data_IF_121726619258
#
_entry.id   IF_121726619258
#
_cell.length_a   1.000
_cell.length_b   1.000
_cell.length_c   1.000
_cell.angle_alpha   90.00
_cell.angle_beta   90.00
_cell.angle_gamma   90.00
#
_symmetry.space_group_name_H-M   'P 1'
#
loop_
_entity.id
_entity.type
_entity.pdbx_description
1 polymer ?
#
# COMPACT_ATOMS: atom_id res chain seq x y z
N UNK A 1 -49.82 9.09 -29.11
CA UNK A 1 -48.73 8.32 -27.82
C UNK A 1 -47.75 7.94 -28.74
N UNK A 2 -46.47 8.90 -28.80
CA UNK A 2 -44.97 8.41 -29.53
C UNK A 2 -44.41 8.41 -28.43
N UNK A 3 -44.25 6.76 -28.18
CA UNK A 3 -42.88 6.45 -27.15
C UNK A 3 -41.95 6.38 -27.86
N UNK A 4 -40.83 7.45 -27.00
CA UNK A 4 -39.39 7.75 -27.35
C UNK A 4 -38.88 6.59 -26.73
N UNK A 5 -37.76 5.89 -27.11
CA UNK A 5 -37.45 4.53 -26.64
C UNK A 5 -36.19 4.54 -25.37
N UNK A 6 -36.83 4.75 -24.30
CA UNK A 6 -36.05 5.12 -23.10
C UNK A 6 -34.44 4.50 -23.22
N UNK A 7 -34.33 3.60 -23.55
CA UNK A 7 -32.70 2.25 -23.92
C UNK A 7 -32.07 3.32 -24.22
N UNK A 8 -32.03 4.44 -25.37
CA UNK A 8 -31.39 4.95 -25.80
C UNK A 8 -30.64 6.18 -24.88
N UNK A 9 -31.83 6.51 -24.15
CA UNK A 9 -31.71 8.11 -23.52
C UNK A 9 -30.42 7.13 -22.26
N UNK A 10 -30.88 5.86 -21.71
CA UNK A 10 -30.08 5.72 -20.67
C UNK A 10 -28.65 4.83 -21.24
N UNK A 11 -28.52 4.65 -22.31
CA UNK A 11 -26.87 4.65 -22.76
C UNK A 11 -26.41 5.43 -22.89
N UNK A 12 -26.94 6.71 -23.67
CA UNK A 12 -26.42 8.08 -23.69
C UNK A 12 -26.44 8.79 -22.04
N UNK A 13 -26.88 8.34 -21.00
CA UNK A 13 -26.61 9.05 -19.84
C UNK A 13 -25.76 8.69 -19.36
N UNK A 14 -25.34 6.88 -18.95
CA UNK A 14 -24.70 6.29 -18.58
C UNK A 14 -23.27 6.12 -19.25
N UNK A 15 -23.08 6.38 -20.35
CA UNK A 15 -22.32 6.74 -21.01
C UNK A 15 -21.55 8.70 -20.58
N UNK A 16 -22.38 9.04 -20.75
CA UNK A 16 -22.59 10.77 -20.43
C UNK A 16 -21.60 10.76 -19.17
N UNK A 17 -22.24 10.04 -18.15
CA UNK A 17 -21.92 9.91 -16.91
C UNK A 17 -20.70 9.25 -16.16
N UNK A 18 -20.06 7.93 -16.97
CA UNK A 18 -18.95 7.41 -17.40
C UNK A 18 -17.50 8.30 -18.13
N UNK A 19 -17.96 9.01 -18.87
CA UNK A 19 -17.18 9.72 -19.07
C UNK A 19 -17.13 11.11 -18.68
N UNK A 20 -18.09 11.82 -17.87
CA UNK A 20 -17.49 12.63 -17.24
C UNK A 20 -17.23 12.48 -15.66
N UNK A 21 -17.39 11.12 -15.36
CA UNK A 21 -16.59 11.06 -13.95
C UNK A 21 -15.12 10.59 -13.98
N UNK A 22 -15.03 9.79 -15.27
CA UNK A 22 -13.77 9.31 -15.37
C UNK A 22 -12.02 10.15 -16.25
N UNK A 23 -13.48 11.41 -16.74
CA UNK A 23 -11.92 11.98 -17.49
C UNK A 23 -11.80 13.55 -16.87
N UNK A 24 -12.59 13.43 -15.80
CA UNK A 24 -12.36 15.08 -15.47
C UNK A 24 -11.38 15.66 -13.58
N UNK A 25 -11.70 14.26 -13.03
CA UNK A 25 -10.62 14.73 -11.60
C UNK A 25 -9.58 13.75 -11.12
N UNK A 26 -9.06 12.69 -12.08
CA UNK A 26 -8.61 12.36 -11.40
C UNK A 26 -7.51 12.28 -12.59
N UNK A 27 -7.86 12.65 -14.31
CA UNK A 27 -6.94 13.19 -15.04
C UNK A 27 -6.14 14.28 -14.57
N UNK A 28 -7.35 15.43 -14.18
CA UNK A 28 -6.60 16.50 -13.82
C UNK A 28 -5.67 16.53 -12.87
N UNK A 29 -5.61 15.72 -11.51
CA UNK A 29 -5.04 15.49 -10.86
C UNK A 29 -3.59 15.32 -11.64
N UNK A 30 -3.74 14.37 -12.51
CA UNK A 30 -2.41 13.55 -12.81
C UNK A 30 -1.64 15.03 -14.07
N UNK A 31 -2.40 15.23 -15.02
CA UNK A 31 -1.97 16.26 -15.43
C UNK A 31 -1.65 17.54 -14.72
N UNK A 32 -2.09 17.95 -13.81
CA UNK A 32 -1.47 19.16 -13.00
C UNK A 32 -0.18 18.80 -11.93
N UNK A 33 -0.62 17.42 -11.96
CA UNK A 33 0.85 16.49 -11.37
C UNK A 33 2.32 16.77 -12.03
N UNK A 34 1.99 16.32 -13.29
CA UNK A 34 3.14 16.58 -14.21
C UNK A 34 3.46 17.81 -15.28
N UNK A 35 2.33 18.59 -14.63
CA UNK A 35 1.72 19.95 -15.66
C UNK A 35 3.73 21.07 -15.21
N UNK A 36 4.30 20.91 -16.74
CA UNK A 36 5.34 21.70 -16.59
C UNK A 36 5.37 23.49 -16.25
N UNK A 37 4.34 24.00 -16.75
CA UNK A 37 4.28 25.81 -16.16
C UNK A 37 4.22 25.53 -14.80
N UNK A 38 4.47 27.15 -14.42
CA UNK A 38 4.42 28.05 -13.42
C UNK A 38 3.13 28.09 -12.70
N UNK A 39 1.90 27.41 -13.00
CA UNK A 39 0.50 27.29 -12.63
C UNK A 39 0.43 26.09 -11.54
N UNK A 40 -0.33 26.64 -10.58
CA UNK A 40 -0.66 25.57 -9.15
C UNK A 40 0.66 25.20 -8.49
N UNK A 41 0.84 25.67 -7.24
CA UNK A 41 1.81 24.75 -6.16
C UNK A 41 3.31 23.92 -7.28
N UNK A 42 3.70 24.59 -8.19
CA UNK A 42 4.86 24.20 -8.70
C UNK A 42 6.10 23.35 -7.59
N UNK A 43 6.10 24.45 -6.74
CA UNK A 43 7.05 24.08 -5.75
C UNK A 43 6.31 22.56 -5.37
N UNK A 44 5.27 22.18 -4.68
CA UNK A 44 5.47 20.88 -4.41
C UNK A 44 5.04 19.94 -5.46
N UNK A 45 5.14 19.90 -6.34
CA UNK A 45 4.73 18.91 -7.47
C UNK A 45 6.09 18.72 -7.69
N UNK A 46 7.12 19.62 -8.49
CA UNK A 46 8.51 19.78 -8.61
C UNK A 46 9.62 18.87 -7.31
N UNK A 47 8.99 19.03 -6.43
CA UNK A 47 9.21 18.45 -4.99
C UNK A 47 8.82 16.91 -4.78
N UNK A 48 7.64 17.00 -4.69
CA UNK A 48 7.29 15.41 -4.80
C UNK A 48 7.87 14.80 -6.03
N UNK A 49 7.52 14.71 -7.32
CA UNK A 49 8.44 14.44 -8.52
C UNK A 49 10.01 13.98 -8.35
N UNK A 50 10.49 14.96 -7.37
CA UNK A 50 12.13 14.60 -7.37
C UNK A 50 12.04 13.51 -5.81
N UNK A 51 11.15 13.72 -4.98
CA UNK A 51 11.30 12.75 -4.04
C UNK A 51 11.02 11.04 -4.64
N UNK A 52 9.55 11.63 -5.75
CA UNK A 52 8.91 10.14 -6.47
C UNK A 52 10.54 9.61 -7.18
N UNK A 53 11.15 10.18 -7.74
CA UNK A 53 12.53 9.85 -8.83
C UNK A 53 13.44 9.63 -7.69
N UNK A 54 13.90 9.45 -6.54
CA UNK A 54 14.66 9.26 -5.88
C UNK A 54 14.40 7.97 -5.57
N UNK A 55 13.12 7.46 -5.20
CA UNK A 55 12.68 6.73 -4.91
C UNK A 55 13.05 5.65 -5.93
N UNK A 56 12.75 5.67 -6.74
CA UNK A 56 12.30 5.03 -8.01
C UNK A 56 13.90 4.31 -8.95
N UNK A 57 14.98 5.28 -8.29
CA UNK A 57 16.16 5.37 -8.31
C UNK A 57 17.13 5.23 -7.47
N UNK A 58 16.80 4.65 -6.26
CA UNK A 58 17.00 3.97 -5.28
C UNK A 58 18.26 2.84 -5.70
N UNK A 59 19.29 2.34 -5.50
CA UNK A 59 20.17 2.92 -4.48
C UNK A 59 21.19 3.93 -5.36
N UNK A 60 20.76 4.77 -6.16
CA UNK A 60 22.03 5.39 -6.69
C UNK A 60 21.91 7.07 -6.57
N UNK A 61 21.01 7.32 -5.22
CA UNK A 61 20.82 8.69 -4.63
C UNK A 61 20.88 8.30 -3.09
N UNK A 62 21.89 9.29 -2.30
CA UNK A 62 21.49 9.36 -0.90
C UNK A 62 19.85 9.53 -0.59
N UNK A 63 19.69 8.41 0.64
CA UNK A 63 17.87 8.76 0.67
C UNK A 63 18.02 9.52 1.94
N UNK A 64 16.74 10.32 1.74
CA UNK A 64 16.83 11.75 2.60
C UNK A 64 15.28 11.20 3.31
N UNK A 65 15.39 11.99 4.24
CA UNK A 65 13.88 11.82 5.18
C UNK A 65 12.91 11.66 4.67
N UNK A 66 12.79 12.54 3.89
CA UNK A 66 11.66 12.81 3.00
C UNK A 66 11.07 11.64 2.20
N UNK A 67 12.27 11.44 1.31
CA UNK A 67 12.17 10.21 0.47
C UNK A 67 11.89 8.82 1.04
N UNK A 68 11.88 8.65 2.48
CA UNK A 68 11.83 7.77 2.90
C UNK A 68 10.53 7.79 3.86
N UNK A 69 10.12 8.82 4.11
CA UNK A 69 9.03 8.72 4.64
C UNK A 69 7.53 8.98 3.31
N UNK A 70 8.09 9.45 1.88
CA UNK A 70 7.02 8.90 0.60
C UNK A 70 7.13 7.47 0.40
N UNK A 71 8.04 6.74 0.59
CA UNK A 71 8.37 5.30 -0.09
C UNK A 71 7.56 4.67 1.44
N UNK A 72 7.60 5.23 2.61
CA UNK A 72 6.23 4.73 3.21
C UNK A 72 4.96 4.44 3.28
N UNK A 73 4.70 5.44 2.82
CA UNK A 73 3.08 5.66 2.06
C UNK A 73 3.12 5.10 1.49
N UNK A 74 3.99 4.95 0.26
CA UNK A 74 3.42 3.62 -0.88
C UNK A 74 3.56 2.00 -0.85
N UNK A 75 3.64 1.84 0.68
CA UNK A 75 3.36 0.58 0.95
C UNK A 75 2.53 0.08 1.64
N UNK A 76 1.57 1.25 2.26
CA UNK A 76 0.22 1.00 2.96
C UNK A 76 -0.53 1.27 1.51
N UNK A 77 -0.22 1.42 0.25
CA UNK A 77 -1.83 1.86 -0.91
C UNK A 77 -1.58 0.18 -1.44
N UNK A 78 -1.26 -0.59 -1.48
CA UNK A 78 -1.37 -2.66 -2.15
C UNK A 78 -2.62 -2.15 -2.50
N UNK A 79 -3.27 -2.49 -1.91
CA UNK A 79 -5.31 -2.45 -2.17
C UNK A 79 -5.32 -1.42 -3.14
N UNK A 80 -4.98 -0.38 -3.02
CA UNK A 80 -4.83 0.58 -4.02
C UNK A 80 -4.82 0.57 -5.70
N UNK A 81 -3.62 -0.27 -5.70
CA UNK A 81 -2.47 -0.23 -6.65
C UNK A 81 -3.53 -1.50 -7.46
N UNK A 82 -4.15 -2.65 -6.78
CA UNK A 82 -4.60 -4.03 -7.27
C UNK A 82 -5.55 -3.23 -7.54
N UNK A 83 -6.74 -2.12 -7.11
CA UNK A 83 -7.71 -1.45 -7.68
C UNK A 83 -7.59 -1.07 -8.92
N UNK A 84 -6.76 -0.51 -9.23
CA UNK A 84 -6.52 0.78 -10.31
C UNK A 84 -5.81 -0.35 -11.67
N UNK A 85 -4.98 -1.46 -11.06
CA UNK A 85 -4.93 -2.35 -12.19
C UNK A 85 -6.02 -3.04 -12.55
N UNK A 86 -7.36 -3.51 -11.87
CA UNK A 86 -8.61 -3.89 -12.00
C UNK A 86 -9.02 -3.06 -12.72
N UNK A 87 -9.34 -1.56 -12.46
CA UNK A 87 -10.20 -0.32 -12.80
C UNK A 87 -9.13 -0.22 -14.61
N UNK A 88 -8.07 0.02 -14.92
CA UNK A 88 -7.24 -0.33 -16.20
C UNK A 88 -8.07 -1.53 -16.66
N UNK A 89 -7.97 -2.69 -16.46
CA UNK A 89 -8.39 -4.04 -17.04
C UNK A 89 -9.95 -3.63 -17.82
N UNK A 90 -10.37 -3.25 -16.71
CA UNK A 90 -12.31 -3.02 -16.84
C UNK A 90 -12.55 -2.29 -17.65
N UNK A 91 -11.91 -1.39 -17.81
CA UNK A 91 -12.07 0.20 -18.87
C UNK A 91 -11.67 -0.22 -20.57
N UNK A 92 -10.40 -0.98 -20.40
CA UNK A 92 -9.63 -1.28 -21.58
C UNK A 92 -9.94 -2.38 -22.17
N UNK A 93 -10.52 -3.62 -21.52
CA UNK A 93 -11.01 -4.89 -21.96
C UNK A 93 -12.41 -5.00 -21.24
N UNK A 94 -12.82 -4.72 -20.42
CA UNK A 94 -14.13 -4.72 -20.45
C UNK A 94 -15.51 -4.84 -21.86
N UNK A 95 -16.29 -5.45 -21.78
CA UNK A 95 -17.29 -5.27 -23.02
C UNK A 95 -18.23 -4.52 -21.32
N UNK A 96 -18.95 -3.15 -21.88
CA UNK A 96 -19.67 -2.16 -20.99
C UNK A 96 -21.02 -2.68 -21.60
N UNK A 97 -20.95 -3.09 -22.56
CA UNK A 97 -22.41 -3.40 -23.09
C UNK A 97 -23.26 -4.62 -22.04
N UNK A 98 -22.05 -5.70 -21.76
CA UNK A 98 -22.60 -7.17 -21.39
C UNK A 98 -22.33 -7.02 -19.99
N UNK A 99 -21.54 -6.40 -19.52
CA UNK A 99 -21.30 -6.25 -18.05
C UNK A 99 -20.67 -7.23 -17.68
N UNK A 100 -19.33 -8.27 -18.82
CA UNK A 100 -18.03 -9.00 -18.73
C UNK A 100 -17.30 -8.33 -18.98
N UNK A 101 -16.45 -8.84 -17.63
CA UNK A 101 -14.89 -8.41 -18.38
C UNK A 101 -14.34 -9.68 -18.64
N UNK A 102 -13.23 -10.20 -18.95
CA UNK A 102 -12.42 -11.24 -19.33
C UNK A 102 -11.17 -10.88 -18.10
N UNK A 103 -11.17 -10.20 -17.81
CA UNK A 103 -9.85 -9.46 -16.68
C UNK A 103 -9.72 -10.69 -15.64
N UNK A 104 -10.93 -11.20 -14.91
CA UNK A 104 -10.91 -12.11 -13.78
C UNK A 104 -9.87 -13.57 -14.14
N UNK A 105 -10.52 -14.21 -15.40
CA UNK A 105 -9.90 -15.08 -16.14
C UNK A 105 -8.42 -15.26 -16.42
N UNK A 106 -8.14 -13.91 -16.32
CA UNK A 106 -6.82 -13.54 -17.57
C UNK A 106 -5.59 -14.19 -16.37
N UNK A 107 -4.74 -15.54 -16.56
CA UNK A 107 -3.86 -15.51 -15.90
C UNK A 107 -2.43 -14.02 -15.38
N UNK A 108 -2.67 -13.68 -16.98
CA UNK A 108 -1.08 -12.39 -17.00
C UNK A 108 -2.18 -11.17 -16.04
N UNK A 109 -3.77 -11.14 -15.87
CA UNK A 109 -4.09 -10.09 -14.70
C UNK A 109 -4.17 -10.34 -13.55
N UNK A 110 -4.15 -11.72 -13.23
CA UNK A 110 -4.12 -12.30 -11.55
C UNK A 110 -2.56 -11.85 -11.27
N UNK A 111 -1.54 -12.74 -12.23
CA UNK A 111 -0.17 -12.08 -11.82
C UNK A 111 0.39 -10.43 -11.83
N UNK A 112 -0.42 -9.63 -12.75
CA UNK A 112 -0.42 -8.50 -12.56
C UNK A 112 -0.80 -7.90 -11.17
N UNK A 113 -1.61 -7.98 -11.01
CA UNK A 113 -2.80 -8.14 -9.54
C UNK A 113 -1.91 -8.45 -8.41
N UNK A 114 -0.71 -9.03 -8.64
CA UNK A 114 -0.26 -9.80 -7.09
C UNK A 114 1.23 -8.77 -7.24
N UNK A 115 1.99 -8.65 -8.45
CA UNK A 115 3.14 -8.20 -8.70
C UNK A 115 2.97 -6.81 -8.37
N UNK A 116 2.18 -5.65 -8.73
CA UNK A 116 2.08 -4.60 -8.26
C UNK A 116 2.37 -4.03 -6.93
N UNK A 117 1.52 -4.78 -5.99
CA UNK A 117 1.47 -4.00 -4.64
C UNK A 117 3.06 -5.20 -4.03
N UNK A 118 4.13 -5.62 -5.08
CA UNK A 118 5.55 -5.71 -4.82
C UNK A 118 6.29 -4.55 -5.02
N UNK A 119 5.93 -3.87 -6.06
CA UNK A 119 6.60 -2.67 -6.31
C UNK A 119 7.04 -1.23 -5.21
N UNK A 120 5.74 -0.66 -3.87
CA UNK A 120 6.56 -0.39 -3.08
C UNK A 120 7.86 -1.10 -2.30
N UNK A 121 7.23 -2.24 -1.75
CA UNK A 121 8.19 -3.04 -1.15
C UNK A 121 9.54 -3.32 -1.48
N UNK A 122 9.61 -3.28 -2.57
CA UNK A 122 11.04 -3.11 -3.69
C UNK A 122 11.91 -2.07 -3.31
N UNK A 123 11.28 -0.93 -3.69
CA UNK A 123 11.67 0.30 -3.54
C UNK A 123 12.11 0.65 -1.89
N UNK A 124 11.60 0.08 -1.48
CA UNK A 124 12.32 0.18 0.17
C UNK A 124 12.99 -0.50 0.50
N UNK A 125 13.08 -2.18 -0.10
CA UNK A 125 14.34 -3.01 -0.23
C UNK A 125 15.41 -2.20 -1.13
N UNK A 126 15.38 -1.84 -1.58
CA UNK A 126 16.35 -1.15 -2.46
C UNK A 126 17.18 0.17 -1.90
N UNK A 127 16.20 1.23 -1.34
CA UNK A 127 16.73 2.16 -0.45
C UNK A 127 17.22 1.86 1.06
N UNK A 128 17.10 0.78 1.64
CA UNK A 128 18.11 0.10 2.93
C UNK A 128 18.98 -0.73 2.30
N UNK A 129 18.91 -1.16 1.14
CA UNK A 129 19.91 -1.40 0.58
C UNK A 129 21.57 -0.74 0.49
N UNK A 130 21.09 0.47 0.05
CA UNK A 130 21.89 1.54 -0.25
C UNK A 130 22.39 2.11 1.15
N UNK A 131 21.22 2.29 1.93
CA UNK A 131 22.18 2.48 3.21
C UNK A 131 22.70 1.55 3.97
N UNK A 132 22.39 0.13 3.66
CA UNK A 132 23.41 -0.57 3.87
C UNK A 132 24.91 -0.68 3.36
N UNK A 133 25.18 -0.74 2.11
CA UNK A 133 26.43 -0.26 1.71
C UNK A 133 26.75 1.27 2.42
N UNK A 134 26.10 2.02 2.57
CA UNK A 134 26.72 4.04 2.74
C UNK A 134 27.43 3.49 4.21
N UNK A 135 26.47 2.87 5.56
CA UNK A 135 26.53 3.16 6.81
C UNK A 135 26.91 1.99 7.41
N UNK A 136 26.61 0.49 6.90
CA UNK A 136 27.56 -0.52 7.36
C UNK A 136 26.74 -1.06 9.03
N UNK A 137 25.81 -0.66 8.84
CA UNK A 137 25.04 -1.02 10.52
C UNK A 137 23.95 -2.09 10.19
N UNK A 138 24.21 -3.28 11.43
CA UNK A 138 23.42 -4.10 11.30
C UNK A 138 21.73 -3.50 11.52
N UNK A 139 21.69 -2.59 11.92
CA UNK A 139 20.20 -2.10 12.17
C UNK A 139 19.36 -2.25 10.94
N UNK A 140 20.19 -1.94 9.67
CA UNK A 140 19.75 -1.43 7.93
C UNK A 140 19.89 -2.72 7.79
N UNK A 141 20.58 -4.03 8.16
CA UNK A 141 20.32 -4.99 7.77
C UNK A 141 19.17 -5.76 8.10
N UNK A 142 18.44 -5.75 9.10
CA UNK A 142 17.60 -6.16 10.06
C UNK A 142 16.08 -5.39 9.09
N UNK A 143 16.28 -4.06 8.81
CA UNK A 143 15.16 -3.31 8.15
C UNK A 143 15.24 -4.09 6.90
N UNK A 144 16.22 -4.28 5.86
CA UNK A 144 16.22 -4.96 4.72
C UNK A 144 15.74 -5.98 4.77
N UNK A 145 15.86 -7.04 5.86
CA UNK A 145 14.96 -8.45 5.35
C UNK A 145 13.96 -8.84 6.06
N UNK A 146 13.43 -7.61 6.78
CA UNK A 146 11.98 -7.02 6.95
C UNK A 146 11.22 -7.06 5.44
N UNK A 147 11.63 -6.28 4.59
CA UNK A 147 10.93 -5.94 3.57
C UNK A 147 11.22 -7.11 2.69
N UNK A 148 12.61 -7.91 2.53
CA UNK A 148 12.68 -9.15 1.77
C UNK A 148 11.38 -9.81 2.14
N UNK A 149 11.28 -10.51 4.05
CA UNK A 149 10.29 -11.08 4.03
C UNK A 149 8.89 -11.05 3.05
N UNK A 150 8.76 -9.31 3.58
CA UNK A 150 7.48 -9.46 2.78
C UNK A 150 7.43 -9.88 1.48
N UNK A 151 8.25 -9.58 0.59
CA UNK A 151 8.33 -9.57 -0.55
C UNK A 151 8.09 -10.97 -0.70
N UNK A 152 8.95 -12.02 -0.26
CA UNK A 152 8.57 -13.86 -0.91
C UNK A 152 7.40 -13.55 -0.04
N UNK A 153 6.84 -13.15 0.66
CA UNK A 153 5.14 -13.63 1.20
C UNK A 153 3.80 -13.35 0.50
N UNK A 154 4.31 -12.28 -0.26
CA UNK A 154 3.51 -11.68 -1.20
C UNK A 154 3.76 -12.77 -2.66
N UNK A 155 4.99 -13.14 -2.73
CA UNK A 155 5.15 -13.88 -3.81
C UNK A 155 4.70 -15.53 -3.49
N UNK A 156 5.01 -16.20 -2.31
CA UNK A 156 3.96 -17.54 -1.74
C UNK A 156 2.45 -17.08 -2.16
N UNK A 157 2.17 -15.82 -2.13
CA UNK A 157 0.73 -15.91 -2.19
C UNK A 157 0.45 -15.96 -3.09
N UNK A 158 0.75 -15.46 -4.31
CA UNK A 158 0.66 -15.55 -5.71
C UNK A 158 0.83 -16.85 -6.13
N UNK A 159 1.71 -17.71 -5.86
CA UNK A 159 2.19 -18.78 -6.01
C UNK A 159 0.80 -20.03 -5.86
N UNK A 160 0.05 -19.66 -4.24
CA UNK A 160 -0.67 -20.33 -3.81
C UNK A 160 -2.48 -20.22 -4.50
N UNK A 161 -2.04 -18.58 -4.88
CA UNK A 161 -3.71 -18.51 -6.20
C UNK A 161 -3.49 -18.94 -7.63
N UNK A 162 -2.20 -19.28 -7.91
CA UNK A 162 -2.32 -20.00 -9.02
C UNK A 162 -2.30 -21.62 -9.27
N UNK A 163 -1.67 -21.92 -8.60
CA UNK A 163 -0.98 -23.77 -8.43
C UNK A 163 -2.16 -24.18 -7.10
N UNK A 164 -2.80 -24.00 -6.12
CA UNK A 164 -3.78 -24.04 -5.25
C UNK A 164 -3.47 -25.17 -4.58
N UNK A 165 -2.14 -25.91 -4.47
CA UNK A 165 -1.40 -26.72 -3.35
C UNK A 165 -0.99 -26.80 -2.14
N UNK A 166 -1.50 -27.54 -1.57
CA UNK A 166 -1.59 -27.31 0.21
C UNK A 166 0.01 -26.77 0.58
N UNK A 167 1.29 -27.14 -0.20
CA UNK A 167 2.62 -26.59 0.42
C UNK A 167 2.80 -25.31 -0.13
N UNK A 168 1.96 -24.57 -1.08
CA UNK A 168 1.96 -22.79 -1.53
C UNK A 168 1.26 -22.65 -0.29
N UNK A 169 -0.04 -23.07 0.70
CA UNK A 169 -0.88 -22.91 1.62
C UNK A 169 0.23 -22.05 2.25
N UNK A 170 0.33 -23.28 3.13
CA UNK A 170 1.42 -23.47 4.41
C UNK A 170 2.57 -22.70 4.89
N UNK A 171 3.21 -22.88 3.36
CA UNK A 171 4.63 -21.67 3.14
C UNK A 171 4.17 -20.24 2.96
N UNK A 172 2.91 -19.84 2.24
CA UNK A 172 2.50 -18.48 2.60
C UNK A 172 1.38 -18.01 3.55
N UNK A 173 0.80 -19.05 4.69
CA UNK A 173 0.94 -18.97 6.28
C UNK A 173 1.85 -18.63 6.79
N UNK A 174 2.85 -19.39 7.07
CA UNK A 174 3.77 -19.10 7.79
C UNK A 174 4.76 -18.24 7.33
N UNK A 175 4.88 -17.71 6.32
CA UNK A 175 6.10 -16.30 5.92
C UNK A 175 4.77 -14.92 5.81
N UNK A 176 3.96 -15.55 6.23
CA UNK A 176 3.00 -14.11 6.21
C UNK A 176 2.82 -13.93 7.84
N UNK A 177 2.83 -14.69 8.51
CA UNK A 177 2.77 -14.94 10.13
C UNK A 177 4.40 -14.17 10.75
N UNK A 178 5.76 -14.91 9.97
CA UNK A 178 6.87 -14.06 10.35
C UNK A 178 7.09 -13.05 10.01
N UNK A 179 6.62 -12.44 8.46
CA UNK A 179 6.70 -10.65 8.30
C UNK A 179 5.86 -10.41 9.02
N UNK A 180 4.19 -10.76 9.63
CA UNK A 180 4.08 -9.55 10.51
C UNK A 180 3.93 -9.82 12.09
N UNK A 181 5.48 -10.96 12.74
CA UNK A 181 5.55 -10.61 13.90
C UNK A 181 6.80 -9.55 13.76
N UNK A 182 7.73 -9.86 12.77
CA UNK A 182 8.87 -9.40 12.29
C UNK A 182 8.28 -7.34 12.58
N UNK A 183 7.36 -7.08 11.57
CA UNK A 183 6.86 -6.17 11.27
C UNK A 183 6.15 -5.51 12.75
N UNK A 184 5.68 -6.45 13.94
CA UNK A 184 4.70 -5.38 14.98
C UNK A 184 6.72 -5.55 15.74
N UNK A 185 7.36 -6.47 15.99
CA UNK A 185 8.59 -5.75 16.52
C UNK A 185 9.09 -4.56 16.84
N UNK A 186 9.40 -4.67 14.58
CA UNK A 186 10.02 -3.15 14.53
C UNK A 186 8.96 -1.99 14.80
N UNK A 187 7.86 -2.02 14.57
CA UNK A 187 6.88 -0.91 15.06
C UNK A 187 7.07 -0.16 16.20
N UNK A 188 6.66 -1.58 17.33
CA UNK A 188 7.30 -1.22 18.74
C UNK A 188 8.24 -1.14 19.10
N UNK A 189 9.23 -1.61 19.20
CA UNK A 189 10.82 -1.25 19.75
C UNK A 189 11.57 -0.46 19.38
N UNK A 190 11.77 -0.46 17.54
CA UNK A 190 12.57 -0.01 16.85
C UNK A 190 11.77 1.39 16.91
N UNK A 191 10.57 1.88 16.09
CA UNK A 191 9.76 3.31 15.70
C UNK A 191 9.40 3.85 17.30
N UNK A 192 8.54 2.77 18.25
CA UNK A 192 7.93 3.45 19.34
C UNK A 192 8.98 3.59 20.63
N UNK A 193 10.09 2.91 20.24
CA UNK A 193 11.18 3.01 21.54
C UNK A 193 10.81 2.03 22.50
N UNK A 194 9.45 1.08 22.66
CA UNK A 194 9.37 0.15 23.40
C UNK A 194 10.53 -0.36 24.04
N UNK A 195 10.61 -0.56 25.53
CA UNK A 195 12.48 -1.73 26.06
C UNK A 195 13.51 -0.71 25.53
N UNK A 196 13.67 0.53 25.29
CA UNK A 196 14.72 1.25 26.02
C UNK A 196 14.80 1.58 27.51
N UNK A 197 15.87 1.11 27.99
CA UNK A 197 16.05 1.21 29.50
C UNK A 197 17.17 2.59 30.01
N UNK A 198 17.41 3.19 28.86
CA UNK A 198 18.35 4.07 28.99
C UNK A 198 17.93 5.33 28.62
N UNK A 199 16.82 5.61 28.44
CA UNK A 199 16.29 6.93 27.63
C UNK A 199 15.36 7.62 28.69
N UNK A 200 15.40 9.22 29.14
CA UNK A 200 14.72 9.73 30.26
C UNK A 200 13.46 9.73 30.28
N UNK A 201 12.52 8.67 29.61
CA UNK A 201 11.54 8.16 29.41
C UNK A 201 11.67 6.62 28.89
N UNK A 202 11.80 6.17 30.82
CA UNK A 202 12.04 4.36 30.99
C UNK A 202 10.50 4.20 29.95
N UNK A 203 10.97 3.21 28.81
CA UNK A 203 10.21 2.40 27.93
C UNK A 203 9.72 3.33 26.37
N UNK A 204 10.78 4.75 26.44
CA UNK A 204 10.10 5.27 24.88
C UNK A 204 11.14 5.65 24.81
N UNK A 205 11.01 6.75 23.63
CA UNK A 205 11.88 7.46 22.92
C UNK A 205 12.24 8.46 23.50
N UNK A 206 13.03 9.63 24.10
CA UNK A 206 13.61 10.77 24.15
C UNK A 206 12.76 12.12 23.98
N UNK A 207 12.46 11.80 22.41
CA UNK A 207 11.53 13.25 21.94
C UNK A 207 10.11 12.84 21.67
N UNK A 208 9.33 13.30 22.73
CA UNK A 208 7.65 13.14 22.56
C UNK A 208 7.72 14.43 21.73
N UNK A 209 6.57 14.21 21.32
CA UNK A 209 5.53 15.37 20.17
C UNK A 209 4.39 15.87 21.34
N UNK A 210 4.33 14.90 22.11
CA UNK A 210 2.92 14.93 23.17
C UNK A 210 3.36 14.13 24.63
N UNK A 211 3.27 15.48 25.85
CA UNK A 211 3.46 15.11 26.58
C UNK A 211 3.03 13.62 28.00
N UNK A 212 1.95 13.47 27.36
CA UNK A 212 1.11 12.19 27.66
C UNK A 212 1.39 10.97 27.48
N UNK A 213 2.57 10.28 28.17
CA UNK A 213 2.69 8.69 28.24
C UNK A 213 1.69 7.43 27.42
N UNK A 214 0.48 7.35 28.48
CA UNK A 214 -0.78 6.88 27.90
C UNK A 214 -0.95 6.38 26.27
N UNK A 215 -1.18 7.88 25.73
CA UNK A 215 -1.60 8.08 24.45
C UNK A 215 -0.65 7.52 23.34
N UNK A 216 0.97 7.22 24.04
CA UNK A 216 1.45 6.24 23.23
C UNK A 216 1.57 4.85 23.63
N UNK A 217 1.15 4.55 24.54
CA UNK A 217 0.97 3.47 24.68
C UNK A 217 -0.69 2.58 24.08
N UNK A 218 -1.42 3.75 23.90
CA UNK A 218 -2.40 3.15 23.20
C UNK A 218 -2.65 3.45 21.92
N UNK A 219 -1.56 3.74 21.50
CA UNK A 219 -1.18 4.44 19.82
C UNK A 219 -0.28 3.00 19.79
N UNK A 220 0.23 2.29 20.45
CA UNK A 220 1.16 1.04 19.99
C UNK A 220 0.06 -0.12 20.30
N UNK A 221 -0.65 -0.09 20.77
CA UNK A 221 -1.62 -1.10 20.74
C UNK A 221 -2.84 -1.06 19.74
N UNK A 222 -3.38 0.01 19.23
CA UNK A 222 -4.08 0.79 18.07
C UNK A 222 -3.07 -0.22 17.02
N UNK A 223 -1.62 0.17 17.00
CA UNK A 223 -0.62 -0.19 15.99
C UNK A 223 -1.24 -1.93 15.34
N UNK A 224 -0.83 -2.43 16.67
CA UNK A 224 -0.44 -3.99 16.40
C UNK A 224 -1.77 -4.21 16.09
N UNK A 225 -3.13 -4.00 16.35
CA UNK A 225 -4.22 -4.37 16.18
C UNK A 225 -4.54 -4.28 14.83
N UNK A 226 -4.30 -2.84 14.13
CA UNK A 226 -4.82 -2.78 12.91
C UNK A 226 -3.32 -3.36 11.96
N UNK A 227 -2.48 -3.53 12.20
CA UNK A 227 -1.77 -4.50 11.50
C UNK A 227 -2.46 -6.00 11.04
N UNK A 228 -3.35 -6.69 12.17
CA UNK A 228 -3.55 -7.95 11.42
C UNK A 228 -4.96 -7.25 10.31
N UNK A 229 -4.89 -6.00 9.89
CA UNK A 229 -5.82 -6.02 8.66
C UNK A 229 -4.84 -6.10 7.67
N UNK A 230 -3.51 -6.22 7.43
CA UNK A 230 -2.26 -6.23 6.29
C UNK A 230 -2.80 -8.34 6.16
N UNK A 231 -1.98 -8.97 7.47
CA UNK A 231 -2.55 -10.13 6.69
C UNK A 231 -3.54 -10.59 6.85
N UNK A 232 -5.17 -9.83 7.01
CA UNK A 232 -6.34 -10.23 6.23
C UNK A 232 -6.42 -10.20 4.91
N UNK A 233 -5.69 -9.11 4.43
CA UNK A 233 -5.47 -8.83 3.04
C UNK A 233 -4.32 -10.13 2.43
N UNK A 234 -3.51 -10.80 2.84
CA UNK A 234 -2.98 -11.71 2.35
C UNK A 234 -3.21 -13.00 2.17
N UNK A 235 -4.28 -13.57 4.25
CA UNK A 235 -4.57 -14.39 3.95
C UNK A 235 -6.02 -14.62 3.54
N UNK A 236 -6.30 -13.53 3.07
CA UNK A 236 -8.17 -13.10 2.71
C UNK A 236 -9.51 -14.35 3.72
N UNK A 237 -8.99 -14.57 4.88
CA UNK A 237 -9.69 -15.22 5.99
C UNK A 237 -11.26 -15.07 5.33
N UNK A 238 -11.88 -16.15 5.60
CA UNK A 238 -13.26 -15.80 5.35
C UNK A 238 -13.95 -15.60 6.64
N UNK A 239 -14.79 -14.42 6.66
CA UNK A 239 -15.78 -13.49 7.88
C UNK A 239 -17.11 -14.14 7.34
N UNK A 240 -17.59 -14.82 7.66
CA UNK A 240 -19.11 -15.33 6.95
C UNK A 240 -20.62 -14.43 6.99
N UNK A 241 -19.85 -13.55 8.35
CA UNK A 241 -20.81 -12.38 7.96
C UNK A 241 -20.92 -10.91 6.59
N UNK A 242 -19.61 -11.07 6.21
CA UNK A 242 -19.18 -9.96 4.86
C UNK A 242 -18.93 -10.31 4.25
N UNK A 243 -19.15 -9.89 3.19
CA UNK A 243 -18.93 -10.00 1.22
C UNK A 243 -17.50 -9.74 1.54
N UNK A 244 -16.75 -10.59 0.95
CA UNK A 244 -15.12 -10.69 0.27
C UNK A 244 -14.69 -8.79 -0.13
N UNK A 245 -15.59 -8.56 -0.79
CA UNK A 245 -14.85 -6.84 -1.22
C UNK A 245 -15.20 -6.09 0.01
N UNK A 246 -16.14 -6.21 1.01
CA UNK A 246 -16.41 -5.36 2.42
C UNK A 246 -15.00 -5.26 3.24
N UNK A 247 -14.61 -6.78 3.47
CA UNK A 247 -13.28 -7.15 3.98
C UNK A 247 -12.43 -6.38 3.40
N UNK A 248 -12.16 -6.55 2.11
CA UNK A 248 -10.93 -5.80 1.73
C UNK A 248 -10.72 -4.07 1.37
N UNK A 249 -11.98 -3.47 1.31
CA UNK A 249 -12.00 -2.67 1.81
C UNK A 249 -12.02 -1.89 3.29
N UNK A 250 -12.49 -2.48 4.12
CA UNK A 250 -12.76 -2.14 5.27
C UNK A 250 -10.64 -2.51 5.88
N UNK A 251 -9.88 -3.32 5.45
CA UNK A 251 -8.55 -3.86 6.25
C UNK A 251 -7.80 -2.90 4.99
N UNK A 252 -8.26 -2.11 4.13
CA UNK A 252 -7.29 -0.99 2.85
C UNK A 252 -7.59 0.33 4.27
N UNK A 253 -8.96 0.38 4.20
CA UNK A 253 -9.10 1.52 5.22
C UNK A 253 -8.10 1.79 6.70
N UNK A 254 -8.26 0.66 7.69
CA UNK A 254 -7.29 0.53 8.44
C UNK A 254 -6.07 0.58 8.28
N UNK A 255 -5.57 -0.08 7.24
CA UNK A 255 -4.25 -0.06 6.76
C UNK A 255 -3.81 2.04 6.97
N UNK A 256 -4.71 2.62 6.03
CA UNK A 256 -4.14 3.62 5.78
C UNK A 256 -4.50 4.51 7.48
N UNK A 257 -5.59 4.22 8.10
CA UNK A 257 -5.74 5.34 9.54
C UNK A 257 -4.86 4.79 10.10
N UNK A 258 -3.59 3.53 10.08
CA UNK A 258 -2.75 2.85 11.08
C UNK A 258 -1.61 3.57 10.42
N UNK A 259 -1.31 4.10 9.42
CA UNK A 259 -0.14 5.02 8.59
C UNK A 259 -0.91 6.42 9.12
N UNK A 260 -1.89 7.05 9.36
CA UNK A 260 -1.89 8.17 9.68
C UNK A 260 -1.65 8.45 10.52
N UNK A 261 -2.23 7.96 11.94
CA UNK A 261 -1.50 7.81 13.37
C UNK A 261 -0.13 7.33 13.43
N UNK A 262 0.88 7.02 12.98
CA UNK A 262 1.97 6.96 12.70
C UNK A 262 2.75 8.17 11.88
N UNK A 263 1.87 8.54 11.22
CA UNK A 263 2.69 9.50 10.69
C UNK A 263 2.79 10.86 11.53
N UNK A 264 1.93 10.98 12.46
CA UNK A 264 0.89 11.75 13.56
C UNK A 264 2.12 11.78 14.45
N UNK A 265 2.75 10.79 14.87
CA UNK A 265 3.84 10.87 16.16
C UNK A 265 5.32 10.81 15.56
N UNK A 266 5.68 10.67 14.23
CA UNK A 266 6.90 10.79 13.25
C UNK A 266 7.10 12.12 13.43
#
# INVERSE_FOLDING_TARGET
MLQIPSRGATKACMKMVGDSYIGSSDEVVIAISFFPLNIIYRRSRVFFLTCLFHVVCAPLYKVTLLDFFLADQFTSQGVALRSFVFYICYYDWGDIQHRQSTCSSSKIFKTITFIVPVIPFWFRFLQWLGRLFEEKDTLQAYNLSKYLLTIVAICLRTSYSLNNGMTWKVLCWVFSICTEMFSIYWDLVIDWGLVQRHSENRSLRDKLIIPHRSVYFAAMVVDALLRFAWLQTILNLNVPFLHKQSIITIAASLEIIRRGIWNFFR
#
